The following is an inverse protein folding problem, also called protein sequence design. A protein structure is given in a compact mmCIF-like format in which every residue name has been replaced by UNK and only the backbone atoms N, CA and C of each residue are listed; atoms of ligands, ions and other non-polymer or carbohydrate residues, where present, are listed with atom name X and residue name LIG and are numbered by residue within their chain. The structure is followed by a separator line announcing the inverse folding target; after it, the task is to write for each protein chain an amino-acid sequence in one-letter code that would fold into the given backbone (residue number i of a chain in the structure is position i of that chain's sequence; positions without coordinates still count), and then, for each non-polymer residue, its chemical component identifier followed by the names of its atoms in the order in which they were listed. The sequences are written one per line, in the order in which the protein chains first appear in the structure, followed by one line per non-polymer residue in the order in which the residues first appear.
data_IF_460124989307
#
_entry.id   IF_460124989307
#
_cell.length_a   1.000
_cell.length_b   1.000
_cell.length_c   1.000
_cell.angle_alpha   90.00
_cell.angle_beta   90.00
_cell.angle_gamma   90.00
#
_symmetry.space_group_name_H-M   'P 1'
#
loop_
_entity.id
_entity.type
_entity.pdbx_description
1 polymer ?
#
# COMPACT_ATOMS: atom_id res chain seq x y z
N UNK A 1 -9.18 -11.12 33.17
CA UNK A 1 -9.17 -12.24 32.26
C UNK A 1 -8.86 -11.88 30.84
N UNK A 2 -8.53 -10.61 30.49
CA UNK A 2 -8.35 -10.23 29.24
C UNK A 2 -6.69 -10.66 28.82
N UNK A 3 -6.10 -10.78 29.72
CA UNK A 3 -4.84 -10.85 29.23
C UNK A 3 -4.17 -11.96 28.96
N UNK A 4 -5.13 -13.28 29.18
CA UNK A 4 -5.02 -14.71 28.92
C UNK A 4 -4.53 -14.88 27.40
N UNK A 5 -5.66 -14.25 27.25
CA UNK A 5 -6.21 -14.65 25.54
C UNK A 5 -4.81 -13.85 24.71
N UNK A 6 -4.47 -12.66 24.84
CA UNK A 6 -3.86 -11.64 24.14
C UNK A 6 -1.99 -12.38 23.78
N UNK A 7 -1.52 -13.16 25.05
CA UNK A 7 -0.58 -13.68 25.49
C UNK A 7 -0.64 -15.16 24.71
N UNK A 8 -1.78 -15.81 24.75
CA UNK A 8 -2.07 -17.41 24.00
C UNK A 8 -1.94 -16.49 22.13
N UNK A 9 -2.69 -15.65 22.00
CA UNK A 9 -2.83 -15.26 20.71
C UNK A 9 -1.54 -14.77 20.01
N UNK A 10 0.11 -14.01 20.99
CA UNK A 10 1.40 -13.77 20.54
C UNK A 10 2.28 -15.12 20.17
N UNK A 11 1.80 -15.81 21.30
CA UNK A 11 2.77 -17.00 21.31
C UNK A 11 2.14 -17.93 19.77
N UNK A 12 0.88 -18.41 19.68
CA UNK A 12 0.53 -19.00 18.47
C UNK A 12 0.60 -18.14 16.84
N UNK A 13 0.79 -16.40 17.03
CA UNK A 13 1.36 -15.64 16.08
C UNK A 13 2.73 -16.07 15.57
N UNK A 14 3.86 -15.78 17.10
CA UNK A 14 5.02 -16.24 16.89
C UNK A 14 5.46 -17.20 16.72
N UNK A 15 4.98 -18.69 17.12
CA UNK A 15 5.28 -19.92 16.73
C UNK A 15 4.88 -20.15 15.53
N UNK A 16 3.53 -19.83 14.91
CA UNK A 16 3.55 -20.26 13.27
C UNK A 16 4.13 -19.24 12.49
N UNK A 17 4.76 -18.19 12.82
CA UNK A 17 5.63 -17.68 11.79
C UNK A 17 7.52 -18.18 12.02
N UNK A 18 7.68 -18.56 13.42
CA UNK A 18 9.18 -19.38 13.42
C UNK A 18 8.61 -20.70 12.67
N UNK A 19 8.00 -21.60 12.47
CA UNK A 19 7.88 -22.81 12.04
C UNK A 19 7.83 -22.37 10.55
N UNK A 20 6.51 -21.32 9.93
CA UNK A 20 6.35 -21.63 8.68
C UNK A 20 6.93 -20.83 8.07
N UNK A 21 8.11 -19.91 8.92
CA UNK A 21 8.91 -19.15 7.67
C UNK A 21 10.48 -20.02 7.38
N UNK A 22 10.73 -20.86 8.11
CA UNK A 22 11.88 -21.87 8.05
C UNK A 22 11.84 -23.03 7.23
N UNK A 23 10.57 -23.06 7.06
CA UNK A 23 10.66 -24.36 6.07
C UNK A 23 9.73 -23.52 4.88
N UNK A 24 9.16 -22.83 4.51
CA UNK A 24 9.24 -22.04 2.96
C UNK A 24 10.27 -21.33 2.79
N UNK A 25 11.62 -21.64 3.33
CA UNK A 25 12.91 -20.94 2.91
C UNK A 25 13.28 -22.00 2.47
N UNK A 26 13.19 -23.06 3.08
CA UNK A 26 13.73 -24.79 2.71
C UNK A 26 13.06 -25.05 1.03
N UNK A 27 11.63 -24.68 1.05
CA UNK A 27 11.42 -24.82 -0.38
C UNK A 27 11.57 -23.90 -1.35
N UNK A 28 12.68 -22.69 -1.23
CA UNK A 28 13.52 -21.93 -2.01
C UNK A 28 12.64 -20.35 -2.01
N UNK A 29 11.38 -20.15 -1.38
CA UNK A 29 10.37 -19.00 -1.07
C UNK A 29 10.67 -18.50 -0.09
N UNK A 30 10.45 -17.19 -0.36
CA UNK A 30 10.83 -15.94 0.15
C UNK A 30 9.88 -15.74 1.60
N UNK A 31 10.67 -15.65 2.64
CA UNK A 31 10.38 -15.31 4.11
C UNK A 31 8.56 -14.73 4.26
N UNK A 32 8.47 -13.44 3.09
CA UNK A 32 7.09 -13.30 3.31
C UNK A 32 5.60 -14.32 2.46
N UNK A 33 6.15 -14.93 2.04
CA UNK A 33 5.06 -16.41 2.21
C UNK A 33 5.25 -17.09 2.84
N UNK A 34 5.77 -17.60 4.15
CA UNK A 34 6.57 -18.12 4.87
C UNK A 34 5.06 -17.65 5.84
N UNK A 35 5.27 -16.02 5.81
CA UNK A 35 4.04 -15.60 6.84
C UNK A 35 2.69 -15.41 6.60
N UNK A 36 2.38 -15.65 5.38
CA UNK A 36 1.20 -15.42 4.67
C UNK A 36 0.68 -17.15 4.93
N UNK A 37 1.73 -18.14 5.19
CA UNK A 37 1.21 -19.48 5.05
C UNK A 37 0.87 -19.30 6.28
N UNK A 38 1.42 -19.07 7.19
CA UNK A 38 1.51 -18.55 8.72
C UNK A 38 0.16 -18.32 8.80
N UNK A 39 -0.28 -17.03 8.74
CA UNK A 39 -1.20 -16.70 8.99
C UNK A 39 -2.74 -17.57 7.74
N UNK A 40 -2.61 -18.23 7.11
CA UNK A 40 -3.62 -18.70 6.52
C UNK A 40 -4.00 -19.81 7.17
N UNK A 41 -2.85 -20.46 7.71
CA UNK A 41 -2.85 -21.71 8.58
C UNK A 41 -3.55 -21.54 10.15
N UNK A 42 -3.18 -20.91 10.80
CA UNK A 42 -3.67 -20.38 11.71
C UNK A 42 -5.20 -19.35 11.97
N UNK A 43 -5.40 -18.73 11.06
CA UNK A 43 -6.49 -18.29 10.89
C UNK A 43 -7.84 -18.65 10.61
N UNK A 44 -9.08 -18.43 10.46
CA UNK A 44 -10.15 -19.02 10.47
C UNK A 44 -10.46 -19.94 9.61
N UNK A 45 -9.59 -20.31 8.23
CA UNK A 45 -9.42 -20.87 6.96
C UNK A 45 -8.41 -22.25 7.66
N UNK A 46 -8.00 -22.21 8.60
CA UNK A 46 -6.40 -22.97 9.20
C UNK A 46 -7.58 -23.47 10.30
N UNK A 47 -6.48 -24.00 11.43
CA UNK A 47 -7.20 -24.07 12.47
C UNK A 47 -7.94 -23.24 13.49
N UNK A 48 -8.22 -22.11 13.29
CA UNK A 48 -8.70 -21.59 14.06
C UNK A 48 -8.48 -20.84 15.62
N UNK A 49 -7.05 -21.10 15.67
CA UNK A 49 -6.36 -20.93 16.63
C UNK A 49 -6.80 -19.30 17.52
N UNK A 50 -6.95 -18.75 16.10
CA UNK A 50 -7.21 -16.98 16.30
C UNK A 50 -8.53 -17.01 16.23
N UNK A 51 -9.59 -16.48 17.30
CA UNK A 51 -10.75 -16.01 17.67
C UNK A 51 -11.67 -15.53 16.14
N UNK A 52 -13.09 -15.47 16.39
CA UNK A 52 -13.34 -15.03 14.84
C UNK A 52 -13.66 -13.54 14.27
N UNK A 53 -13.18 -12.91 15.69
CA UNK A 53 -13.00 -11.54 15.49
C UNK A 53 -11.63 -10.98 15.53
N UNK A 54 -10.70 -10.84 14.53
CA UNK A 54 -9.28 -10.40 14.62
C UNK A 54 -9.67 -8.89 14.33
N UNK A 55 -10.09 -8.26 14.95
CA UNK A 55 -10.28 -6.59 15.28
C UNK A 55 -9.06 -6.21 15.80
N UNK A 56 -9.09 -7.02 17.11
CA UNK A 56 -7.71 -6.67 17.94
C UNK A 56 -6.69 -6.78 17.23
N UNK A 57 -6.24 -7.72 16.71
CA UNK A 57 -5.12 -8.14 15.93
C UNK A 57 -4.74 -6.96 14.34
N UNK A 58 -6.19 -6.75 14.05
CA UNK A 58 -5.94 -5.94 13.17
C UNK A 58 -5.55 -4.31 13.13
N UNK A 59 -5.89 -3.89 14.76
CA UNK A 59 -5.87 -2.56 15.02
C UNK A 59 -4.40 -2.31 14.96
N UNK A 60 -3.35 -3.89 15.86
CA UNK A 60 -2.18 -3.71 15.74
C UNK A 60 -1.06 -4.04 14.48
N UNK A 61 -1.58 -4.84 13.77
CA UNK A 61 -1.04 -4.69 12.34
C UNK A 61 -1.08 -3.26 11.61
N UNK A 62 -2.23 -2.45 11.98
CA UNK A 62 -2.27 -0.93 11.20
C UNK A 62 -1.21 -0.44 12.14
N UNK A 63 -1.22 -0.35 13.44
CA UNK A 63 0.29 0.50 14.09
C UNK A 63 1.67 0.11 13.41
N UNK A 64 1.81 -0.83 13.07
CA UNK A 64 2.59 -2.36 12.29
C UNK A 64 3.30 -1.81 11.61
N UNK A 65 2.43 -1.44 10.44
CA UNK A 65 2.26 -0.98 9.07
C UNK A 65 2.55 0.51 9.43
N UNK A 66 2.19 1.12 10.42
CA UNK A 66 2.57 2.52 10.87
C UNK A 66 4.22 3.01 10.84
N UNK A 67 4.50 1.99 12.23
CA UNK A 67 6.26 1.97 12.61
C UNK A 67 6.79 1.61 11.75
N UNK A 68 6.60 0.97 10.35
CA UNK A 68 7.52 0.43 9.29
C UNK A 68 7.34 1.79 8.29
N UNK A 69 6.73 2.14 7.98
CA UNK A 69 6.32 3.06 7.19
C UNK A 69 6.86 4.57 7.60
N UNK A 70 7.22 4.92 8.67
CA UNK A 70 7.53 5.92 9.77
C UNK A 70 9.53 5.20 9.79
N UNK A 71 9.55 4.10 9.57
CA UNK A 71 10.84 3.69 9.99
C UNK A 71 11.67 3.66 8.10
N UNK A 72 11.06 3.23 6.84
CA UNK A 72 10.97 3.46 5.64
C UNK A 72 11.17 5.06 5.54
N UNK A 73 10.48 5.90 6.14
CA UNK A 73 10.49 7.34 6.05
C UNK A 73 12.06 7.99 5.99
N UNK A 74 12.25 7.58 7.81
CA UNK A 74 13.69 7.70 8.15
C UNK A 74 14.81 7.36 7.68
N UNK A 75 14.54 6.45 7.01
CA UNK A 75 15.71 5.25 6.21
C UNK A 75 16.10 6.02 4.87
N UNK A 76 14.34 6.84 4.59
CA UNK A 76 15.01 7.34 3.09
C UNK A 76 15.99 8.53 2.52
N UNK A 77 16.94 8.98 2.22
CA UNK A 77 17.95 9.55 1.86
C UNK A 77 17.30 10.54 1.01
N UNK A 78 16.82 12.30 1.06
CA UNK A 78 16.06 12.98 0.08
C UNK A 78 17.48 12.99 -1.16
N UNK A 79 18.80 13.06 -0.96
CA UNK A 79 19.70 13.16 -1.69
C UNK A 79 19.74 11.41 -2.69
N UNK A 80 19.17 10.57 -2.35
CA UNK A 80 19.12 9.26 -3.27
C UNK A 80 18.23 9.49 -3.77
N UNK A 81 16.89 9.72 -3.58
CA UNK A 81 15.69 9.99 -4.50
C UNK A 81 15.60 11.04 -5.53
N UNK A 82 17.10 12.18 -5.42
CA UNK A 82 16.77 13.00 -5.86
C UNK A 82 17.38 12.98 -7.23
N UNK A 83 18.93 11.96 -7.08
CA UNK A 83 19.74 11.29 -7.96
C UNK A 83 18.40 9.91 -8.78
N UNK A 84 17.43 9.32 -8.31
CA UNK A 84 16.81 8.42 -8.72
C UNK A 84 15.80 9.04 -9.51
N UNK A 85 15.29 10.71 -9.48
CA UNK A 85 14.18 10.73 -10.11
C UNK A 85 14.42 10.31 -11.99
N UNK A 86 15.05 10.24 -12.32
CA UNK A 86 15.31 9.84 -13.70
C UNK A 86 14.68 8.34 -14.14
N UNK A 87 15.00 7.78 -13.28
CA UNK A 87 14.76 6.15 -13.74
C UNK A 87 13.12 5.75 -13.01
N UNK A 88 13.04 7.00 -11.64
CA UNK A 88 11.74 6.97 -11.20
C UNK A 88 10.65 6.84 -12.41
N UNK A 89 10.59 8.22 -12.49
CA UNK A 89 9.44 8.99 -13.36
C UNK A 89 9.43 8.14 -15.08
N UNK A 90 10.96 7.83 -15.37
CA UNK A 90 10.78 6.94 -16.63
C UNK A 90 10.24 5.84 -16.49
N UNK A 91 11.45 4.61 -15.64
CA UNK A 91 10.75 3.54 -15.16
C UNK A 91 9.92 2.76 -14.75
N UNK A 92 9.92 3.45 -13.70
CA UNK A 92 8.57 3.33 -12.39
C UNK A 92 7.44 3.88 -13.55
N UNK A 93 7.21 5.23 -13.91
CA UNK A 93 6.25 5.82 -14.98
C UNK A 93 5.81 5.12 -15.87
N UNK A 94 6.70 4.25 -16.83
CA UNK A 94 6.26 3.37 -17.87
C UNK A 94 5.72 2.14 -17.15
N UNK A 95 6.37 1.38 -16.37
CA UNK A 95 5.95 0.11 -15.54
C UNK A 95 4.41 0.32 -15.39
N UNK A 96 4.32 1.44 -14.28
CA UNK A 96 2.86 1.50 -13.91
C UNK A 96 1.99 1.82 -14.97
N UNK A 97 2.20 2.47 -15.81
CA UNK A 97 1.41 3.45 -17.34
C UNK A 97 1.00 2.05 -18.00
N UNK A 98 1.93 1.24 -18.32
CA UNK A 98 1.96 0.18 -19.33
C UNK A 98 1.06 -0.88 -18.32
N UNK A 99 0.90 -1.26 -17.44
CA UNK A 99 0.55 -2.33 -16.70
C UNK A 99 -1.05 -1.84 -16.15
N UNK A 100 -1.47 -0.57 -16.24
CA UNK A 100 -2.62 0.18 -16.34
C UNK A 100 -3.30 -0.08 -17.96
N UNK A 101 -2.61 0.19 -19.06
CA UNK A 101 -2.97 0.43 -19.62
C UNK A 101 -3.51 -1.13 -20.19
N UNK A 102 -2.98 -2.63 -20.08
CA UNK A 102 -2.93 -3.35 -20.67
C UNK A 102 -3.96 -3.93 -19.11
N UNK A 103 -4.02 -3.48 -18.42
CA UNK A 103 -5.06 -4.25 -17.32
C UNK A 103 -6.20 -3.82 -17.89
N UNK A 104 -6.41 -2.78 -18.54
CA UNK A 104 -7.73 -1.72 -18.79
C UNK A 104 -8.17 -2.37 -20.11
N UNK A 105 -7.48 -2.14 -20.88
CA UNK A 105 -7.85 -3.26 -22.23
C UNK A 105 -8.50 -4.17 -22.31
N UNK A 106 -8.04 -5.03 -21.36
CA UNK A 106 -8.11 -6.55 -21.07
C UNK A 106 -9.57 -6.46 -20.44
N UNK A 107 -10.00 -5.71 -19.34
CA UNK A 107 -10.90 -5.30 -18.89
C UNK A 107 -12.23 -4.93 -19.68
N UNK A 108 -11.41 -4.20 -20.66
CA UNK A 108 -12.59 -3.56 -21.94
C UNK A 108 -13.35 -4.62 -22.79
N UNK A 109 -12.45 -5.74 -23.20
CA UNK A 109 -12.33 -6.55 -23.77
C UNK A 109 -13.42 -7.71 -22.96
N UNK A 110 -13.53 -7.57 -21.91
CA UNK A 110 -14.62 -8.28 -21.25
C UNK A 110 -15.77 -7.65 -20.97
N UNK A 111 -16.13 -6.29 -21.20
CA UNK A 111 -17.19 -5.71 -21.27
C UNK A 111 -17.75 -5.13 -20.01
N UNK A 112 -15.83 -5.09 -19.83
CA UNK A 112 -16.43 -3.58 -18.62
C UNK A 112 -16.54 -2.32 -19.13
N UNK A 113 -16.72 -1.69 -18.11
CA UNK A 113 -16.26 -0.05 -18.66
C UNK A 113 -15.50 0.52 -18.21
N UNK A 114 -15.04 1.40 -19.29
CA UNK A 114 -14.05 1.92 -19.38
C UNK A 114 -13.41 2.35 -17.92
N UNK A 115 -14.88 3.18 -16.68
CA UNK A 115 -14.34 3.48 -15.70
C UNK A 115 -13.72 2.23 -14.78
N UNK A 116 -14.43 1.30 -14.96
CA UNK A 116 -14.41 -0.09 -14.08
C UNK A 116 -13.09 -0.63 -14.33
N UNK A 117 -12.53 -0.56 -15.80
CA UNK A 117 -11.76 -0.93 -15.99
C UNK A 117 -10.36 -0.22 -15.87
N UNK A 118 -10.94 0.85 -15.82
CA UNK A 118 -9.31 1.95 -15.39
C UNK A 118 -9.26 1.85 -13.62
N UNK A 119 -10.06 1.46 -13.17
CA UNK A 119 -9.91 1.54 -11.60
C UNK A 119 -9.45 0.26 -11.39
N UNK A 120 -9.71 -1.05 -12.07
CA UNK A 120 -9.09 -2.20 -11.81
C UNK A 120 -7.59 -2.05 -12.01
N UNK A 121 -7.36 -1.48 -13.48
CA UNK A 121 -5.83 -1.10 -14.24
C UNK A 121 -4.99 -0.89 -12.99
N UNK A 122 -5.44 0.64 -12.47
CA UNK A 122 -4.19 0.96 -11.16
C UNK A 122 -4.60 0.42 -10.08
N UNK A 123 -5.30 -0.36 -9.66
CA UNK A 123 -5.60 -1.19 -8.39
C UNK A 123 -4.53 -2.62 -8.33
N UNK A 124 -4.72 -3.08 -9.67
CA UNK A 124 -3.49 -4.34 -10.28
C UNK A 124 -1.94 -3.73 -10.42
N UNK A 125 -2.07 -2.43 -11.21
CA UNK A 125 -0.64 -2.06 -11.18
C UNK A 125 0.21 -1.97 -10.04
N UNK A 126 -0.10 -1.84 -9.02
CA UNK A 126 0.83 -1.52 -7.79
C UNK A 126 1.26 -3.20 -7.07
N UNK A 127 2.70 -2.99 -7.18
CA UNK A 127 3.24 -3.91 -5.84
C UNK A 127 3.16 -3.68 -4.43
N UNK A 128 3.74 -5.10 -4.05
CA UNK A 128 3.91 -4.72 -2.25
C UNK A 128 5.11 -4.53 -2.21
N UNK A 129 5.67 -3.28 -1.84
CA UNK A 129 7.37 -2.73 -1.28
C UNK A 129 8.20 -3.54 -0.40
N UNK A 130 7.25 -4.33 0.52
CA UNK A 130 7.68 -4.73 1.65
C UNK A 130 8.13 -5.62 1.06
N UNK A 131 7.24 -6.64 0.58
CA UNK A 131 6.95 -8.14 -0.23
C UNK A 131 8.37 -8.12 -1.27
N UNK A 132 8.55 -7.04 -1.78
CA UNK A 132 9.65 -7.58 -3.26
C UNK A 132 11.16 -6.95 -2.13
N UNK A 133 11.12 -5.75 -2.02
CA UNK A 133 12.63 -5.53 -1.12
C UNK A 133 12.74 -6.96 -0.27
N UNK A 134 11.98 -7.05 0.68
CA UNK A 134 12.60 -8.36 1.35
C UNK A 134 13.15 -9.45 0.58
N UNK A 135 12.08 -9.48 -0.84
CA UNK A 135 12.65 -10.66 -1.25
C UNK A 135 14.03 -10.36 -1.96
N UNK A 136 14.03 -9.35 -3.16
CA UNK A 136 15.44 -9.08 -3.18
C UNK A 136 16.42 -9.01 -2.60
N UNK A 137 16.29 -8.57 -0.89
CA UNK A 137 17.44 -8.64 -0.28
C UNK A 137 17.78 -10.52 0.26
N UNK A 138 16.35 -11.02 0.76
CA UNK A 138 17.09 -12.66 0.70
C UNK A 138 17.67 -12.94 -0.33
N UNK A 139 17.33 -13.12 -1.48
CA UNK A 139 18.03 -13.37 -2.76
C UNK A 139 19.51 -12.68 -3.14
N UNK A 140 19.64 -11.36 -2.48
CA UNK A 140 21.07 -10.58 -2.75
C UNK A 140 20.82 -10.10 -4.02
N UNK A 141 19.56 -9.73 -4.65
CA UNK A 141 19.98 -8.43 -5.64
C UNK A 141 19.69 -7.55 -5.84
N UNK A 142 19.57 -7.14 -4.41
CA UNK A 142 19.49 -5.60 -4.27
C UNK A 142 20.49 -4.47 -5.23
N UNK A 143 21.50 -5.09 -4.82
CA UNK A 143 22.45 -4.11 -5.74
C UNK A 143 23.07 -4.32 -7.10
N UNK A 144 22.09 -5.56 -7.80
CA UNK A 144 21.38 -5.84 -9.11
C UNK A 144 21.17 -4.39 -10.52
N UNK A 145 21.38 -4.40 -11.52
CA UNK A 145 20.46 -3.22 -12.07
C UNK A 145 19.33 -3.62 -12.18
N UNK A 146 18.77 -4.80 -12.34
CA UNK A 146 17.02 -5.40 -11.63
C UNK A 146 16.59 -5.20 -10.79
N UNK A 147 17.58 -5.28 -9.68
CA UNK A 147 17.11 -5.03 -8.24
C UNK A 147 17.03 -3.30 -8.17
N UNK A 148 18.03 -2.17 -8.67
CA UNK A 148 17.80 -1.02 -8.72
C UNK A 148 16.12 -0.41 -9.89
N UNK A 149 16.03 -1.23 -10.84
CA UNK A 149 15.09 -1.24 -11.42
C UNK A 149 13.74 -1.20 -10.47
N UNK A 150 13.77 -2.39 -10.39
CA UNK A 150 12.16 -2.97 -9.21
C UNK A 150 12.29 -1.48 -8.33
N UNK A 151 13.37 -1.20 -7.43
CA UNK A 151 13.61 -0.55 -6.35
C UNK A 151 12.80 0.78 -6.97
N UNK A 152 13.17 1.24 -8.24
CA UNK A 152 12.45 2.70 -8.82
C UNK A 152 11.28 2.80 -9.34
N UNK A 153 10.85 1.12 -9.65
CA UNK A 153 9.05 1.08 -10.06
C UNK A 153 8.79 1.02 -8.73
N UNK A 154 9.14 0.09 -7.39
CA UNK A 154 8.37 0.50 -6.25
C UNK A 154 8.31 2.21 -5.86
N UNK A 155 9.32 2.75 -5.45
CA UNK A 155 9.09 4.42 -4.93
C UNK A 155 8.40 4.99 -5.92
N UNK A 156 8.12 4.71 -7.15
CA UNK A 156 6.93 5.60 -8.39
C UNK A 156 6.23 4.79 -7.77
N UNK A 157 5.17 3.94 -7.35
CA UNK A 157 4.03 2.70 -7.08
C UNK A 157 3.65 4.34 -5.78
N UNK A 158 4.72 3.96 -4.32
CA UNK A 158 4.29 4.80 -2.83
C UNK A 158 4.08 6.35 -3.89
N UNK A 159 4.46 6.96 -4.58
CA UNK A 159 4.19 8.18 -5.11
C UNK A 159 2.65 8.34 -5.63
N UNK A 160 2.90 7.32 -6.42
CA UNK A 160 1.48 7.56 -7.14
C UNK A 160 0.21 6.50 -6.69
N UNK A 161 0.95 6.04 -5.62
CA UNK A 161 -1.07 5.29 -4.89
C UNK A 161 -1.79 6.76 -4.06
N UNK A 162 -1.11 7.78 -3.61
CA UNK A 162 -2.11 9.00 -3.39
C UNK A 162 -2.85 9.98 -4.80
N UNK A 163 -2.01 10.15 -5.44
CA UNK A 163 -2.78 10.86 -6.72
C UNK A 163 -3.98 9.39 -7.38
N UNK A 164 -3.70 7.92 -7.30
CA UNK A 164 -4.49 7.47 -7.54
C UNK A 164 -5.73 6.82 -6.64
N UNK A 165 -5.37 7.26 -5.50
CA UNK A 165 -6.52 7.00 -4.95
C UNK A 165 -7.26 8.27 -4.93
N UNK A 166 -7.16 9.41 -5.22
CA UNK A 166 -7.72 10.76 -4.77
C UNK A 166 -8.83 10.75 -6.29
N UNK A 167 -8.18 9.74 -7.56
CA UNK A 167 -9.01 9.49 -8.55
C UNK A 167 -10.05 8.82 -8.07
N UNK A 168 -10.19 7.64 -7.81
CA UNK A 168 -10.86 6.72 -7.15
C UNK A 168 -12.06 6.92 -7.35
N UNK A 169 -12.62 8.07 -6.07
CA UNK A 169 -14.13 8.18 -5.60
C UNK A 169 -14.30 8.88 -7.37
N UNK A 170 -14.04 10.21 -8.05
CA UNK A 170 -14.01 10.74 -9.64
C UNK A 170 -14.75 9.00 -10.39
N UNK A 171 -14.00 8.85 -10.68
CA UNK A 171 -14.45 7.43 -11.47
C UNK A 171 -15.42 6.58 -10.54
N UNK A 172 -15.78 6.65 -9.48
CA UNK A 172 -17.20 6.07 -8.92
C UNK A 172 -18.26 6.40 -9.29
N UNK A 173 -18.29 7.35 -9.60
CA UNK A 173 -19.55 8.08 -9.54
C UNK A 173 -20.52 7.98 -11.21
N UNK A 174 -20.16 7.25 -11.66
CA UNK A 174 -20.84 6.75 -12.98
C UNK A 174 -21.23 5.35 -13.38
N UNK A 175 -21.03 4.37 -12.63
CA UNK A 175 -21.54 2.89 -12.40
C UNK A 175 -21.52 1.69 -11.71
N UNK A 176 -20.19 2.36 -10.29
CA UNK A 176 -20.11 0.61 -9.62
C UNK A 176 -21.13 1.11 -8.28
N UNK A 177 -21.65 -0.09 -8.30
CA UNK A 177 -22.23 -0.49 -6.45
C UNK A 177 -21.26 -1.20 -6.22
N UNK A 178 -20.20 -0.06 -5.16
CA UNK A 178 -19.09 -1.09 -4.80
C UNK A 178 -19.89 -1.23 -3.55
N UNK A 179 -19.49 -2.96 -3.68
CA UNK A 179 -19.84 -3.55 -2.42
C UNK A 179 -19.51 -2.99 -1.18
N UNK A 180 -20.22 -2.65 0.03
CA UNK A 180 -20.06 -1.95 1.45
C UNK A 180 -19.26 -2.60 2.21
N UNK A 181 -18.35 -3.92 1.56
CA UNK A 181 -17.90 -4.32 2.67
C UNK A 181 -16.47 -4.83 2.39
N UNK A 182 -15.49 -3.67 3.08
CA UNK A 182 -14.38 -3.41 3.41
C UNK A 182 -13.84 -2.58 4.95
N UNK A 183 -14.11 -2.82 6.01
CA UNK A 183 -13.54 -1.91 7.14
C UNK A 183 -12.25 -0.51 6.63
N UNK A 184 -13.42 0.20 6.64
CA UNK A 184 -12.78 1.75 6.50
C UNK A 184 -13.35 1.98 7.93
N UNK A 185 -13.34 1.74 8.71
CA UNK A 185 -13.87 2.24 10.16
C UNK A 185 -13.14 3.55 10.50
N UNK A 186 -12.96 4.36 9.78
CA UNK A 186 -12.62 5.60 10.09
C UNK A 186 -12.78 7.00 9.53
N UNK A 187 -13.90 7.18 10.36
CA UNK A 187 -14.39 9.13 9.89
C UNK A 187 -15.95 8.94 9.22
N UNK A 188 -16.69 9.04 9.54
CA UNK A 188 -18.10 9.20 9.72
C UNK A 188 -18.29 10.45 9.39
N UNK A 189 -17.60 10.86 8.19
CA UNK A 189 -17.97 12.39 7.96
C UNK A 189 -18.79 12.11 6.33
N UNK A 190 -20.10 13.03 6.76
CA UNK A 190 -20.28 13.53 5.44
C UNK A 190 -19.58 14.41 4.57
N UNK A 191 -18.95 14.15 3.70
CA UNK A 191 -17.77 14.67 2.89
C UNK A 191 -18.66 16.17 2.33
N UNK A 192 -18.63 17.32 2.71
CA UNK A 192 -18.84 18.74 2.52
C UNK A 192 -18.73 19.10 1.10
N UNK A 193 -18.52 18.08 0.18
CA UNK A 193 -17.98 18.34 -1.39
C UNK A 193 -18.97 17.21 -1.81
N UNK A 194 -19.95 17.01 -1.25
CA UNK A 194 -21.25 16.00 -2.11
C UNK A 194 -21.83 17.08 -2.96
N UNK A 195 -22.22 18.62 -2.54
CA UNK A 195 -23.21 19.42 -3.23
C UNK A 195 -22.25 19.81 -4.61
N UNK A 196 -20.87 19.46 -5.43
CA UNK A 196 -20.54 20.21 -6.25
C UNK A 196 -20.44 18.61 -7.53
N UNK A 197 -20.26 18.77 -8.50
CA UNK A 197 -20.12 18.51 -9.63
C UNK A 197 -18.95 18.02 -9.38
N UNK A 198 -19.21 17.00 -9.99
CA UNK A 198 -17.65 15.84 -10.07
C UNK A 198 -16.45 16.62 -10.71
N UNK A 199 -16.10 17.60 -11.65
CA UNK A 199 -15.22 18.39 -11.79
C UNK A 199 -14.63 19.53 -10.66
N UNK A 200 -15.77 19.65 -10.18
CA UNK A 200 -15.61 21.17 -8.86
C UNK A 200 -14.83 19.84 -7.64
N UNK A 201 -15.38 18.99 -7.68
CA UNK A 201 -14.66 17.98 -6.50
C UNK A 201 -13.25 17.84 -6.52
N UNK A 202 -13.05 17.59 -7.91
CA UNK A 202 -11.60 17.17 -8.09
C UNK A 202 -10.61 18.40 -8.42
N UNK A 203 -11.21 19.56 -8.74
CA UNK A 203 -10.39 21.01 -8.62
C UNK A 203 -10.51 21.20 -6.97
N UNK A 204 -11.27 20.77 -6.14
CA UNK A 204 -11.29 21.37 -4.68
C UNK A 204 -9.96 20.15 -4.37
N UNK A 205 -9.93 18.77 -4.54
CA UNK A 205 -9.22 17.48 -4.13
C UNK A 205 -7.51 18.42 -4.61
N UNK A 206 -7.16 18.46 -5.69
CA UNK A 206 -5.97 19.23 -6.44
C UNK A 206 -5.66 20.40 -5.66
N UNK A 207 -6.56 21.26 -5.47
CA UNK A 207 -6.44 22.43 -4.55
C UNK A 207 -5.62 21.98 -2.95
N UNK A 208 -6.74 21.01 -2.39
CA UNK A 208 -6.45 20.51 -0.94
C UNK A 208 -4.88 19.97 -1.08
N UNK A 209 -4.33 19.66 -2.05
CA UNK A 209 -3.25 18.65 -2.33
C UNK A 209 -2.24 19.80 -2.56
N UNK A 210 -2.02 20.67 -3.39
CA UNK A 210 -1.40 21.86 -3.56
C UNK A 210 -1.34 22.62 -2.72
N UNK A 211 -2.52 23.01 -1.64
CA UNK A 211 -2.23 23.68 -0.37
C UNK A 211 -1.70 23.27 0.21
N UNK A 212 -1.53 21.16 1.00
CA UNK A 212 -0.64 20.61 2.11
C UNK A 212 0.66 20.96 1.65
N UNK A 213 0.54 20.59 0.37
CA UNK A 213 2.33 20.44 -0.40
C UNK A 213 3.21 21.68 -0.34
N UNK A 214 2.18 23.43 -0.35
CA UNK A 214 3.02 24.65 -0.33
C UNK A 214 3.10 24.67 1.39
N UNK A 215 2.05 24.77 2.17
CA UNK A 215 1.94 25.14 3.32
C UNK A 215 3.34 24.12 4.10
N UNK A 216 3.25 23.07 3.74
CA UNK A 216 4.57 21.88 3.99
C UNK A 216 5.56 22.25 3.88
N UNK A 217 5.82 23.03 2.47
CA UNK A 217 7.00 23.37 2.20
C UNK A 217 7.40 24.54 2.81
N UNK A 218 6.65 25.77 3.08
CA UNK A 218 6.53 26.75 3.58
C UNK A 218 6.46 27.17 5.00
N UNK A 219 5.78 26.26 6.31
CA UNK A 219 5.91 26.30 7.31
C UNK A 219 6.83 25.82 7.99
N UNK A 220 6.83 23.85 7.15
CA UNK A 220 7.78 23.51 8.09
C UNK A 220 9.36 23.55 8.03
N UNK A 221 9.36 23.71 6.82
CA UNK A 221 10.82 24.84 6.77
C UNK A 221 11.61 26.11 7.83
N UNK A 222 10.62 26.87 7.68
CA UNK A 222 11.21 27.57 9.03
C UNK A 222 10.99 27.27 10.75
N UNK A 223 9.91 26.27 10.44
CA UNK A 223 9.66 25.88 11.78
C UNK A 223 10.44 25.19 12.90
N UNK A 224 11.41 24.12 11.36
CA UNK A 224 12.27 23.35 11.85
C UNK A 224 13.66 24.40 12.00
N UNK A 225 14.08 25.53 11.61
CA UNK A 225 14.95 26.83 11.70
C UNK A 225 15.29 27.40 12.77
N UNK A 226 13.54 27.56 13.47
CA UNK A 226 13.12 27.96 14.79
C UNK A 226 13.92 27.19 15.66
N UNK A 227 13.48 25.95 15.68
CA UNK A 227 13.82 24.60 16.71
C UNK A 227 15.13 24.12 16.96
N UNK A 228 16.07 24.31 15.65
CA UNK A 228 17.78 24.13 15.40
C UNK A 228 18.00 25.30 15.90
#
# INVERSE_FOLDING_TARGET
MQGEGFFFQAVVYLSAAVISVPVAKRFGLGSVLGYLIAGFVIGPFGFQLIGEEGQDVMHFAEFGVVMMLFLIGLELRPSLLWRLRGPILGMGGLQVGLTIAAITSVGMFFGLSLQTALAVGMTLSLSSTAIVLQTLNEKGLMKTDAGQSAFSVLLFQDIAVIPMLAIMPILAVKGVGVVKDAGASHGGNTTWVEGFSGWGQALIVVGVIAFIIIAGLFLIRPFFRYVA
#
